data_IF_549100984243
#
_entry.id   IF_549100984243
#
_cell.length_a   1.000
_cell.length_b   1.000
_cell.length_c   1.000
_cell.angle_alpha   90.00
_cell.angle_beta   90.00
_cell.angle_gamma   90.00
#
_symmetry.space_group_name_H-M   'P 1'
#
loop_
_entity.id
_entity.type
_entity.pdbx_description
1 polymer ?
#
# COMPACT_ATOMS: atom_id res chain seq x y z
N UNK A 1 50.02 24.23 22.61
CA UNK A 1 48.56 23.69 23.21
C UNK A 1 47.96 22.47 23.14
N UNK A 2 48.48 21.52 23.46
CA UNK A 2 47.74 19.78 23.24
C UNK A 2 46.43 19.88 24.37
N UNK A 3 45.58 19.81 23.71
CA UNK A 3 44.36 19.76 24.21
C UNK A 3 43.96 18.26 24.77
N UNK A 4 44.18 17.65 25.90
CA UNK A 4 43.87 16.29 25.87
C UNK A 4 42.40 16.46 26.17
N UNK A 5 41.86 15.22 25.28
CA UNK A 5 40.33 14.99 25.02
C UNK A 5 40.91 13.81 26.20
N UNK A 6 39.73 14.36 27.20
CA UNK A 6 39.65 13.42 28.14
C UNK A 6 38.26 12.10 27.39
N UNK A 7 38.49 10.89 26.84
CA UNK A 7 37.95 9.87 26.41
C UNK A 7 37.50 9.32 27.62
N UNK A 8 36.02 9.39 27.93
CA UNK A 8 35.16 9.00 29.06
C UNK A 8 34.80 7.59 28.14
N UNK A 9 35.16 6.61 28.58
CA UNK A 9 34.65 5.36 28.21
C UNK A 9 33.35 4.67 28.35
N UNK A 10 32.48 3.92 27.95
CA UNK A 10 31.23 3.38 28.76
C UNK A 10 31.76 1.90 29.85
N UNK A 11 31.47 2.01 30.94
CA UNK A 11 31.50 1.32 31.70
C UNK A 11 30.59 -0.25 31.36
N UNK A 12 31.32 -1.14 31.73
CA UNK A 12 31.00 -2.25 30.89
C UNK A 12 29.51 -2.94 31.46
N UNK A 13 29.27 -2.12 32.55
CA UNK A 13 27.92 -2.56 33.14
C UNK A 13 26.52 -1.81 32.83
N UNK A 14 26.99 -0.19 32.31
CA UNK A 14 26.65 0.73 31.64
C UNK A 14 25.79 0.01 30.11
N UNK A 15 26.34 -1.18 29.07
CA UNK A 15 26.54 -1.76 28.26
C UNK A 15 25.49 -3.06 28.33
N UNK A 16 25.91 -3.34 29.38
CA UNK A 16 24.87 -4.47 29.77
C UNK A 16 23.31 -4.42 30.07
N UNK A 17 23.42 -3.27 30.91
CA UNK A 17 21.57 -2.57 31.33
C UNK A 17 21.01 -2.33 30.25
N UNK A 18 21.63 -1.49 28.94
CA UNK A 18 21.22 -1.27 27.82
C UNK A 18 20.73 -2.19 26.89
N UNK A 19 21.32 -3.24 26.73
CA UNK A 19 21.07 -4.55 25.93
C UNK A 19 20.22 -5.21 26.69
N UNK A 20 19.91 -5.20 28.12
CA UNK A 20 19.21 -6.01 28.82
C UNK A 20 17.49 -5.26 28.19
N UNK A 21 17.76 -3.90 28.74
CA UNK A 21 16.43 -2.94 28.87
C UNK A 21 15.97 -3.21 26.72
N UNK A 22 16.54 -3.05 26.07
CA UNK A 22 15.99 -2.90 24.72
C UNK A 22 15.80 -4.33 24.09
N UNK A 23 16.44 -5.92 24.79
CA UNK A 23 15.84 -6.93 24.86
C UNK A 23 14.82 -6.85 25.17
N UNK A 24 14.05 -6.61 26.45
CA UNK A 24 12.50 -6.68 26.71
C UNK A 24 11.82 -6.28 25.94
N UNK A 25 12.03 -4.59 25.68
CA UNK A 25 11.38 -4.07 24.79
C UNK A 25 11.30 -4.88 23.69
N UNK A 26 11.73 -4.75 22.87
CA UNK A 26 11.80 -5.73 21.59
C UNK A 26 11.09 -6.90 21.21
N UNK A 27 10.81 -7.52 22.68
CA UNK A 27 9.96 -8.97 22.65
C UNK A 27 8.66 -8.26 22.64
N UNK A 28 8.19 -7.50 22.63
CA UNK A 28 6.53 -6.76 22.79
C UNK A 28 6.50 -5.71 21.32
N UNK A 29 7.76 -4.92 20.94
CA UNK A 29 7.68 -4.32 19.74
C UNK A 29 7.70 -4.70 18.40
N UNK A 30 8.56 -6.01 18.24
CA UNK A 30 8.44 -6.99 17.07
C UNK A 30 7.17 -7.18 16.78
N UNK A 31 6.31 -8.38 17.53
CA UNK A 31 5.10 -8.75 17.13
C UNK A 31 4.06 -7.82 16.64
N UNK A 32 4.08 -6.41 17.63
CA UNK A 32 3.18 -5.22 17.20
C UNK A 32 3.27 -4.49 16.15
N UNK A 33 4.31 -4.70 15.51
CA UNK A 33 5.03 -4.05 14.23
C UNK A 33 4.61 -5.19 12.86
N UNK A 34 4.64 -6.49 12.86
CA UNK A 34 3.94 -7.05 11.94
C UNK A 34 2.54 -6.56 11.53
N UNK A 35 1.87 -7.07 13.01
CA UNK A 35 0.04 -6.53 12.69
C UNK A 35 0.37 -5.35 12.12
N UNK A 36 0.99 -4.12 12.47
CA UNK A 36 0.53 -2.81 11.70
C UNK A 36 0.93 -2.61 10.17
N UNK A 37 1.93 -3.77 9.48
CA UNK A 37 2.47 -3.87 8.25
C UNK A 37 1.24 -4.37 7.58
N UNK A 38 0.80 -5.61 7.83
CA UNK A 38 -0.46 -6.16 7.25
C UNK A 38 -1.16 -5.62 7.28
N UNK A 39 -1.99 -4.56 8.67
CA UNK A 39 -3.27 -3.74 8.31
C UNK A 39 -2.86 -2.71 7.35
N UNK A 40 -1.55 -1.56 7.27
CA UNK A 40 -1.14 -0.93 6.37
C UNK A 40 -1.21 -1.63 4.89
N UNK A 41 -0.88 -2.25 5.00
CA UNK A 41 -0.59 -2.87 3.03
C UNK A 41 -1.95 -3.66 2.82
N UNK A 42 -3.20 -3.83 3.74
CA UNK A 42 -4.27 -3.76 3.65
C UNK A 42 -5.30 -2.62 2.86
N UNK A 43 -4.83 -1.67 4.02
CA UNK A 43 -5.57 -0.35 3.79
C UNK A 43 -5.24 0.40 2.72
N UNK A 44 -3.59 0.31 1.92
CA UNK A 44 -3.23 0.68 0.63
C UNK A 44 -4.09 -0.25 -0.40
N UNK A 45 -4.18 -1.59 -0.30
CA UNK A 45 -4.65 -2.03 -1.26
C UNK A 45 -6.44 -1.49 -1.39
N UNK A 46 -7.01 -1.15 -0.25
CA UNK A 46 -8.63 -0.49 -0.36
C UNK A 46 -8.45 0.89 -0.95
N UNK A 47 -7.01 1.73 -0.96
CA UNK A 47 -7.31 3.04 -1.60
C UNK A 47 -6.63 2.82 -2.76
N UNK A 48 -5.96 1.64 -3.50
CA UNK A 48 -5.83 1.73 -4.32
C UNK A 48 -6.84 1.03 -5.65
N UNK A 49 -7.77 0.08 -4.78
CA UNK A 49 -9.25 -0.03 -5.27
C UNK A 49 -10.04 1.26 -5.55
N UNK A 50 -10.14 1.75 -4.60
CA UNK A 50 -10.66 3.79 -4.39
C UNK A 50 -10.38 4.28 -6.02
N UNK A 51 -9.31 4.47 -6.06
CA UNK A 51 -8.43 4.91 -7.13
C UNK A 51 -9.36 4.29 -8.59
N UNK A 52 -8.98 3.02 -8.89
CA UNK A 52 -9.30 2.06 -9.63
C UNK A 52 -10.97 2.25 -10.24
N UNK A 53 -11.98 2.45 -9.15
CA UNK A 53 -12.80 2.28 -9.11
C UNK A 53 -13.52 3.90 -9.92
N UNK A 54 -12.99 4.49 -9.31
CA UNK A 54 -12.78 5.87 -9.44
C UNK A 54 -12.57 6.21 -11.02
N UNK A 55 -11.45 5.66 -11.68
CA UNK A 55 -11.45 5.80 -12.62
C UNK A 55 -12.06 4.67 -13.88
N UNK A 56 -12.69 3.86 -13.42
CA UNK A 56 -13.70 3.05 -14.20
C UNK A 56 -15.16 3.86 -14.02
N UNK A 57 -15.94 4.90 -13.10
CA UNK A 57 -16.59 5.92 -13.12
C UNK A 57 -16.10 6.72 -14.13
N UNK A 58 -15.12 7.61 -14.30
CA UNK A 58 -15.19 8.48 -15.39
C UNK A 58 -14.76 8.00 -16.48
N UNK A 59 -14.25 6.72 -16.64
CA UNK A 59 -14.10 6.27 -18.34
C UNK A 59 -15.67 5.70 -18.46
N UNK A 60 -16.31 5.49 -18.06
CA UNK A 60 -17.40 4.93 -18.50
C UNK A 60 -18.45 6.28 -18.79
N UNK A 61 -18.30 7.05 -17.91
CA UNK A 61 -19.33 8.49 -18.06
C UNK A 61 -18.56 9.10 -19.43
N UNK A 62 -17.65 8.65 -19.64
CA UNK A 62 -16.82 9.71 -20.83
C UNK A 62 -17.53 8.55 -22.32
N UNK A 63 -17.79 7.61 -21.90
CA UNK A 63 -17.60 6.77 -23.25
C UNK A 63 -19.68 6.27 -23.22
N UNK A 64 -20.34 7.02 -22.33
CA UNK A 64 -21.76 6.62 -22.78
C UNK A 64 -22.04 8.35 -23.35
N UNK A 65 -21.49 9.00 -22.49
CA UNK A 65 -21.88 10.43 -22.95
C UNK A 65 -21.44 10.75 -24.23
N UNK A 66 -20.43 10.16 -24.93
CA UNK A 66 -19.49 10.15 -26.58
C UNK A 66 -20.92 9.04 -27.40
N UNK A 67 -21.58 8.38 -26.38
CA UNK A 67 -22.33 7.18 -27.56
C UNK A 67 -23.37 6.20 -25.96
N UNK A 68 -24.64 6.53 -26.00
CA UNK A 68 -25.40 6.14 -24.82
C UNK A 68 -25.47 4.92 -25.17
N UNK A 69 -25.67 4.51 -26.56
CA UNK A 69 -25.33 2.55 -26.76
C UNK A 69 -24.62 1.79 -26.22
N UNK A 70 -23.48 2.27 -26.05
CA UNK A 70 -22.27 1.86 -25.47
C UNK A 70 -22.42 1.70 -23.33
N UNK A 71 -23.75 1.61 -23.22
CA UNK A 71 -24.24 1.53 -22.00
C UNK A 71 -23.75 0.14 -20.77
N UNK A 72 -23.72 -1.00 -21.68
CA UNK A 72 -23.34 -2.19 -21.26
C UNK A 72 -21.99 -2.27 -21.16
N UNK A 73 -20.75 -1.21 -21.98
CA UNK A 73 -19.39 -1.50 -21.57
C UNK A 73 -19.13 -1.85 -20.67
N UNK A 74 -19.81 -1.58 -19.32
CA UNK A 74 -19.23 -1.93 -17.40
C UNK A 74 -18.85 -3.25 -17.76
N UNK A 75 -20.07 -4.09 -18.05
CA UNK A 75 -19.82 -5.76 -18.11
C UNK A 75 -18.71 -6.15 -18.90
N UNK A 76 -18.14 -5.81 -19.81
CA UNK A 76 -17.57 -6.30 -20.83
C UNK A 76 -15.98 -5.81 -20.43
N UNK A 77 -15.73 -4.42 -19.47
CA UNK A 77 -14.83 -3.69 -19.22
C UNK A 77 -13.33 -4.49 -18.47
N UNK A 78 -12.32 -4.58 -18.60
CA UNK A 78 -11.58 -4.83 -18.15
C UNK A 78 -10.13 -3.90 -17.42
N UNK A 79 -9.29 -4.15 -16.51
CA UNK A 79 -8.44 -3.40 -16.51
C UNK A 79 -7.73 -2.58 -17.80
N UNK A 80 -7.44 -3.57 -18.73
CA UNK A 80 -6.61 -3.13 -19.91
C UNK A 80 -7.73 -1.73 -20.06
N UNK A 81 -8.82 -1.66 -20.15
CA UNK A 81 -9.41 -0.94 -20.94
C UNK A 81 -9.64 0.66 -20.22
N UNK A 82 -8.31 0.58 -19.11
CA UNK A 82 -8.50 1.74 -18.57
C UNK A 82 -6.95 2.40 -18.91
N UNK A 83 -7.14 4.06 -19.35
CA UNK A 83 -5.76 4.63 -19.49
C UNK A 83 -4.87 4.75 -18.26
N UNK A 84 -3.65 4.25 -18.78
CA UNK A 84 -2.77 4.48 -17.58
C UNK A 84 -1.99 5.84 -17.02
N UNK A 85 -2.91 6.76 -18.19
CA UNK A 85 -2.73 8.57 -17.63
C UNK A 85 -4.01 9.06 -16.56
N UNK A 86 -4.56 8.13 -16.86
CA UNK A 86 -5.92 8.38 -15.19
C UNK A 86 -5.37 8.37 -13.99
N UNK A 87 -4.00 8.16 -13.59
CA UNK A 87 -3.61 7.51 -12.69
C UNK A 87 -2.51 8.36 -12.18
N UNK A 88 -2.23 9.55 -11.06
CA UNK A 88 -1.32 10.00 -11.06
C UNK A 88 0.35 9.55 -11.09
N UNK A 89 0.71 8.24 -10.98
CA UNK A 89 1.96 7.19 -11.06
C UNK A 89 1.82 7.22 -12.37
N UNK A 90 1.17 7.60 -13.33
CA UNK A 90 1.26 7.27 -15.18
C UNK A 90 1.02 5.72 -15.34
N UNK A 91 0.57 4.83 -14.46
CA UNK A 91 0.44 3.19 -14.13
C UNK A 91 -0.93 2.86 -13.37
N UNK A 92 -1.61 2.30 -13.59
CA UNK A 92 -2.70 1.36 -13.04
C UNK A 92 -1.68 0.78 -11.65
N UNK A 93 -2.67 1.22 -10.69
CA UNK A 93 -2.14 0.87 -9.05
C UNK A 93 -1.91 -0.89 -9.19
N UNK A 94 -1.05 -1.18 -8.05
CA UNK A 94 -0.74 -2.45 -8.44
C UNK A 94 -0.73 -2.66 -6.90
N UNK A 95 -1.43 -4.05 -6.60
CA UNK A 95 -1.00 -4.59 -4.84
C UNK A 95 0.26 -4.21 -4.18
N UNK A 96 0.13 -4.11 -3.08
CA UNK A 96 1.36 -3.87 -2.14
C UNK A 96 2.27 -5.57 -1.89
N UNK A 97 1.14 -6.54 -2.07
CA UNK A 97 1.82 -7.81 -2.20
C UNK A 97 1.11 -8.25 -3.08
N UNK A 98 1.49 -9.95 -3.09
CA UNK A 98 1.63 -10.65 -4.48
C UNK A 98 0.10 -10.90 -5.21
N UNK A 99 -0.91 -10.29 -4.87
CA UNK A 99 -2.13 -9.98 -5.05
C UNK A 99 -2.22 -8.99 -6.29
N UNK A 100 -3.42 -9.50 -7.46
CA UNK A 100 -3.73 -8.93 -8.91
C UNK A 100 -5.23 -8.69 -8.39
N UNK A 101 -5.32 -7.45 -9.13
CA UNK A 101 -7.11 -6.62 -9.39
C UNK A 101 -7.65 -7.33 -10.28
N UNK A 102 -8.63 -7.49 -10.12
CA UNK A 102 -9.42 -7.96 -11.09
C UNK A 102 -10.81 -6.68 -11.71
N UNK A 103 -11.07 -6.27 -12.73
CA UNK A 103 -12.94 -5.74 -12.92
C UNK A 103 -13.70 -6.83 -13.47
N UNK A 104 -14.88 -6.65 -12.36
CA UNK A 104 -15.56 -7.35 -12.73
C UNK A 104 -16.76 -6.96 -13.00
N UNK A 105 -18.02 -6.66 -13.64
CA UNK A 105 -19.06 -6.14 -13.93
C UNK A 105 -18.92 -5.00 -13.40
N UNK A 106 -18.08 -4.14 -13.35
CA UNK A 106 -17.80 -2.54 -12.81
C UNK A 106 -17.29 -2.77 -11.35
N UNK A 107 -17.11 -3.62 -10.90
CA UNK A 107 -16.05 -3.92 -9.32
C UNK A 107 -14.79 -4.19 -9.44
N UNK A 108 -14.05 -4.26 -8.85
CA UNK A 108 -12.65 -4.11 -8.39
C UNK A 108 -12.56 -4.80 -7.20
N UNK A 109 -12.13 -6.56 -7.26
CA UNK A 109 -11.39 -7.49 -6.22
C UNK A 109 -10.04 -7.42 -6.35
N UNK A 110 -9.08 -7.48 -5.12
CA UNK A 110 -7.99 -7.48 -4.99
C UNK A 110 -7.88 -9.08 -4.52
N UNK A 111 -7.45 -10.23 -5.65
CA UNK A 111 -6.81 -11.61 -4.85
C UNK A 111 -6.56 -11.65 -3.54
N UNK A 112 -5.12 -11.22 -2.87
CA UNK A 112 -4.57 -11.33 -2.10
C UNK A 112 -5.59 -10.78 -0.53
N UNK A 113 -6.59 -9.80 -0.89
CA UNK A 113 -7.14 -9.04 0.57
C UNK A 113 -8.85 -9.08 -0.08
N UNK A 114 -9.62 -9.14 -0.50
CA UNK A 114 -10.46 -9.84 -0.77
C UNK A 114 -11.11 -8.98 -1.67
N UNK A 115 -12.57 -8.60 -1.56
CA UNK A 115 -13.66 -7.36 -1.59
C UNK A 115 -14.09 -6.28 -1.07
#
# INVERSE_FOLDING_TARGET
MNKFYTDTGFTLVELIMVIVIVGILSSVAVPKFINLSEAANGAKCAANRGAINSAVSMTYAAIVANDPSQAEWLATATLASLSDTMFATGSIPVCSTTGTYTLTNGQITCSAHGA
#
